data_IF_302560368405
#
_entry.id   IF_302560368405
#
_cell.length_a   1.000
_cell.length_b   1.000
_cell.length_c   1.000
_cell.angle_alpha   90.00
_cell.angle_beta   90.00
_cell.angle_gamma   90.00
#
_symmetry.space_group_name_H-M   'P 1'
#
loop_
_entity.id
_entity.type
_entity.pdbx_description
1 polymer ?
#
# COMPACT_ATOMS: atom_id res chain seq x y z
N UNK A 1 0.54 18.74 17.95
CA UNK A 1 1.61 17.32 17.78
C UNK A 1 1.73 17.65 15.84
N UNK A 2 3.14 17.25 15.66
CA UNK A 2 3.59 17.58 14.21
C UNK A 2 3.71 16.28 14.09
N UNK A 3 3.48 16.25 12.38
CA UNK A 3 2.48 15.41 11.75
C UNK A 3 2.61 15.28 10.13
N UNK A 4 3.88 14.39 9.56
CA UNK A 4 3.59 14.50 8.26
C UNK A 4 2.66 12.61 7.90
N UNK A 5 2.04 12.93 7.23
CA UNK A 5 1.30 12.56 6.32
C UNK A 5 1.92 11.62 5.32
N UNK A 6 1.70 10.09 5.08
CA UNK A 6 2.24 9.12 3.85
C UNK A 6 0.96 8.89 3.15
N UNK A 7 -0.05 9.44 2.66
CA UNK A 7 -0.71 9.40 2.30
C UNK A 7 -0.53 9.89 0.55
N UNK A 8 -1.11 9.60 -0.41
CA UNK A 8 -1.05 9.77 -2.03
C UNK A 8 -0.29 8.86 -3.08
N UNK A 9 0.50 8.98 -3.81
CA UNK A 9 1.01 8.06 -4.40
C UNK A 9 2.68 6.96 -4.15
N UNK A 10 1.84 5.81 -4.44
CA UNK A 10 2.55 5.03 -3.07
C UNK A 10 3.38 4.05 -4.82
N UNK A 11 3.86 2.59 -4.43
CA UNK A 11 4.01 1.85 -5.41
C UNK A 11 3.27 0.20 -4.78
N UNK A 12 3.04 -0.36 -5.81
CA UNK A 12 2.43 -1.97 -5.56
C UNK A 12 3.15 -2.24 -6.68
N UNK A 13 3.01 -3.75 -5.76
CA UNK A 13 3.23 -5.30 -6.85
C UNK A 13 2.54 -6.43 -6.24
N UNK A 14 2.97 -7.29 -7.12
CA UNK A 14 2.14 -9.08 -6.22
C UNK A 14 3.68 -9.02 -5.47
N UNK A 15 3.95 -9.80 -5.19
CA UNK A 15 4.95 -10.43 -4.12
C UNK A 15 6.05 -10.89 -5.00
N UNK A 16 5.69 -11.81 -5.96
CA UNK A 16 6.39 -12.69 -7.11
C UNK A 16 7.22 -11.66 -8.22
N UNK A 17 6.12 -10.60 -7.91
CA UNK A 17 6.82 -10.07 -9.05
C UNK A 17 7.94 -8.69 -9.09
N UNK A 18 8.78 -8.54 -10.36
CA UNK A 18 9.50 -7.48 -10.60
C UNK A 18 9.66 -6.11 -10.51
N UNK A 19 8.37 -5.81 -11.29
CA UNK A 19 8.33 -4.89 -11.69
C UNK A 19 7.25 -3.87 -10.63
N UNK A 20 7.37 -2.77 -10.31
CA UNK A 20 6.58 -2.21 -9.16
C UNK A 20 5.28 -0.99 -10.08
N UNK A 21 4.17 -1.18 -9.90
CA UNK A 21 3.53 -0.18 -10.49
C UNK A 21 2.60 0.96 -9.58
N UNK A 22 2.13 1.96 -10.03
CA UNK A 22 1.93 3.05 -9.09
C UNK A 22 0.26 2.28 -8.17
N UNK A 23 0.43 2.96 -7.33
CA UNK A 23 -0.96 3.28 -6.33
C UNK A 23 -1.27 3.89 -5.25
N UNK A 24 -2.48 4.02 -4.89
CA UNK A 24 -3.12 4.93 -4.10
C UNK A 24 -3.22 4.71 -2.74
N UNK A 25 -2.64 5.33 -1.51
CA UNK A 25 -2.81 5.40 -0.22
C UNK A 25 -3.51 6.44 0.14
N UNK A 26 -4.74 6.21 1.00
CA UNK A 26 -5.78 4.99 1.33
C UNK A 26 -6.43 4.79 0.48
N UNK A 27 -6.25 3.28 -0.03
CA UNK A 27 -6.70 2.70 -1.27
C UNK A 27 -6.80 0.73 -0.81
N UNK A 28 -6.45 0.25 -1.74
CA UNK A 28 -6.28 -1.14 -1.85
C UNK A 28 -5.69 -1.99 -3.47
N UNK A 29 -5.60 -3.05 -3.10
CA UNK A 29 -4.99 -3.79 -4.09
C UNK A 29 -6.53 -3.79 -5.58
N UNK A 30 -7.25 -4.02 -4.87
CA UNK A 30 -8.65 -4.24 -6.70
C UNK A 30 -8.67 -2.43 -7.17
N UNK A 31 -8.82 -1.77 -6.52
CA UNK A 31 -9.12 -0.36 -6.85
C UNK A 31 -7.78 -0.02 -7.67
N UNK A 32 -6.22 -0.18 -7.45
CA UNK A 32 -5.49 -0.03 -7.67
C UNK A 32 -4.66 -0.78 -8.85
N UNK A 33 -5.08 -1.86 -9.30
CA UNK A 33 -5.40 -3.12 -10.60
C UNK A 33 -6.28 -2.50 -11.54
N UNK A 34 -7.56 -1.88 -10.98
CA UNK A 34 -8.53 -1.03 -11.83
C UNK A 34 -8.00 -0.09 -12.46
N UNK A 35 -7.51 0.52 -11.68
CA UNK A 35 -6.90 2.06 -11.77
C UNK A 35 -6.24 1.95 -13.39
N UNK A 36 -5.20 1.08 -13.35
CA UNK A 36 -4.25 0.71 -14.14
C UNK A 36 -5.14 -0.51 -15.58
N UNK A 37 -6.39 -0.58 -15.26
CA UNK A 37 -7.14 -1.29 -16.35
C UNK A 37 -6.54 -3.07 -16.33
N UNK A 38 -5.99 -3.70 -15.25
CA UNK A 38 -5.45 -4.86 -15.19
C UNK A 38 -6.86 -6.39 -14.50
N UNK A 39 -7.75 -5.30 -13.94
CA UNK A 39 -8.89 -6.11 -13.67
C UNK A 39 -9.77 -5.87 -14.49
N UNK A 40 -11.21 -6.12 -14.63
CA UNK A 40 -12.24 -5.53 -15.00
C UNK A 40 -12.90 -5.16 -13.53
N UNK A 41 -13.92 -4.64 -13.59
CA UNK A 41 -15.16 -3.72 -12.44
C UNK A 41 -15.89 -4.97 -11.67
N UNK A 42 -15.49 -5.23 -10.40
CA UNK A 42 -15.92 -6.51 -9.85
C UNK A 42 -17.17 -7.07 -9.64
N UNK A 43 -17.97 -5.73 -9.56
CA UNK A 43 -19.28 -5.55 -9.73
C UNK A 43 -20.54 -5.42 -10.80
N UNK A 44 -19.64 -5.78 -11.89
CA UNK A 44 -19.83 -6.03 -13.03
C UNK A 44 -20.58 -7.59 -13.42
N UNK A 45 -21.60 -8.46 -13.88
CA UNK A 45 -21.78 -9.51 -14.41
C UNK A 45 -20.94 -10.23 -13.50
N UNK A 46 -20.22 -11.69 -13.81
CA UNK A 46 -19.75 -12.14 -13.06
C UNK A 46 -18.16 -12.12 -13.25
N UNK A 47 -17.81 -11.15 -13.05
CA UNK A 47 -16.39 -10.71 -13.08
C UNK A 47 -15.88 -11.05 -11.49
N UNK A 48 -16.61 -10.53 -10.96
CA UNK A 48 -16.15 -11.56 -9.63
C UNK A 48 -15.01 -12.38 -9.13
N UNK A 49 -15.87 -13.86 -9.89
CA UNK A 49 -15.22 -15.01 -10.29
C UNK A 49 -13.63 -15.03 -10.91
N UNK A 50 -13.80 -13.55 -11.98
CA UNK A 50 -12.56 -13.22 -12.93
C UNK A 50 -11.46 -12.70 -11.62
N UNK A 51 -12.09 -11.88 -10.76
CA UNK A 51 -10.74 -10.94 -10.03
C UNK A 51 -10.41 -12.09 -8.60
N UNK A 52 -11.26 -13.40 -8.82
CA UNK A 52 -10.88 -13.81 -7.62
C UNK A 52 -9.33 -14.62 -7.18
N UNK A 53 -8.59 -14.58 -8.05
CA UNK A 53 -6.95 -14.60 -8.03
C UNK A 53 -6.36 -13.47 -7.40
N UNK A 54 -6.88 -12.59 -7.15
CA UNK A 54 -6.43 -11.43 -6.66
C UNK A 54 -6.33 -11.30 -5.11
N UNK A 55 -7.53 -11.69 -4.89
CA UNK A 55 -7.27 -12.52 -2.77
C UNK A 55 -6.33 -13.38 -2.65
N UNK A 56 -5.81 -14.63 -3.59
CA UNK A 56 -5.38 -15.55 -3.69
C UNK A 56 -3.48 -15.25 -3.71
N UNK A 57 -2.81 -13.74 -3.98
CA UNK A 57 -1.89 -13.81 -4.21
C UNK A 57 -1.28 -12.75 -2.98
N UNK A 58 -0.16 -12.62 -2.83
CA UNK A 58 0.71 -11.67 -1.53
C UNK A 58 0.67 -9.91 -2.82
N UNK A 59 0.74 -9.36 -1.76
CA UNK A 59 1.08 -7.83 -2.46
C UNK A 59 1.32 -7.43 -1.48
N UNK A 60 2.84 -6.58 -2.08
CA UNK A 60 3.51 -5.16 -1.59
C UNK A 60 3.56 -3.77 -1.99
N UNK A 61 3.29 -3.01 -0.54
CA UNK A 61 3.21 -1.74 -1.04
C UNK A 61 4.65 -1.00 -0.67
N UNK A 62 5.37 -0.19 -1.16
CA UNK A 62 5.97 0.49 -0.76
C UNK A 62 6.21 2.32 -1.03
N UNK A 63 6.74 3.23 0.04
CA UNK A 63 6.75 4.62 -0.58
C UNK A 63 8.37 4.90 -0.32
N UNK A 64 8.38 6.14 -0.45
CA UNK A 64 9.74 6.47 -0.43
C UNK A 64 9.51 8.21 0.08
N UNK A 65 9.95 8.64 1.55
CA UNK A 65 9.60 9.80 1.92
C UNK A 65 10.95 10.38 2.48
N UNK A 66 11.42 12.02 2.53
CA UNK A 66 12.05 12.43 3.43
C UNK A 66 11.27 12.79 4.48
N UNK A 67 12.15 12.38 5.89
CA UNK A 67 11.41 13.11 7.00
C UNK A 67 11.50 15.00 7.70
N UNK A 68 10.15 15.33 7.48
CA UNK A 68 10.56 16.87 7.75
C UNK A 68 11.28 17.14 8.85
N UNK A 69 11.77 18.50 8.66
CA UNK A 69 12.94 18.70 9.89
C UNK A 69 12.44 19.13 10.90
N UNK A 70 10.86 19.48 11.65
CA UNK A 70 10.37 19.68 12.64
C UNK A 70 10.25 18.69 13.32
N UNK A 71 9.63 17.67 12.21
CA UNK A 71 9.46 15.68 13.13
C UNK A 71 10.75 15.66 13.88
N UNK A 72 12.03 15.57 12.75
CA UNK A 72 13.05 14.89 13.16
C UNK A 72 13.39 15.14 14.52
N UNK A 73 13.43 16.45 14.46
CA UNK A 73 13.44 17.28 16.20
C UNK A 73 12.60 16.66 17.11
N UNK A 74 11.91 15.87 17.00
CA UNK A 74 11.35 15.45 18.02
C UNK A 74 11.82 14.05 18.50
N UNK A 75 11.80 14.15 20.39
CA UNK A 75 11.97 12.96 20.42
C UNK A 75 12.11 11.35 20.59
N UNK A 76 10.47 11.71 20.30
CA UNK A 76 9.76 10.51 19.97
C UNK A 76 8.80 10.72 18.56
N UNK A 77 9.09 9.49 17.59
CA UNK A 77 8.49 10.02 16.33
C UNK A 77 7.80 8.23 16.27
N UNK A 78 6.27 8.06 16.05
CA UNK A 78 5.77 7.39 15.52
C UNK A 78 5.31 7.06 14.07
N UNK A 79 5.27 6.07 13.81
CA UNK A 79 4.76 5.47 12.94
C UNK A 79 3.45 4.85 12.98
N UNK A 80 2.81 5.58 12.74
CA UNK A 80 0.69 5.11 12.99
C UNK A 80 0.28 4.72 11.18
N UNK A 81 -0.39 3.91 11.41
CA UNK A 81 -1.55 3.14 10.50
C UNK A 81 -2.91 3.14 11.27
N UNK A 82 -3.56 3.99 10.24
CA UNK A 82 -5.09 4.02 10.93
C UNK A 82 -5.69 2.56 10.55
N UNK A 83 -5.07 2.28 9.46
CA UNK A 83 -5.79 0.44 9.29
C UNK A 83 -4.81 -0.25 8.45
N UNK A 84 -4.95 -1.38 8.53
CA UNK A 84 -4.15 -2.18 7.63
C UNK A 84 -5.19 -3.53 7.44
N UNK A 85 -5.67 -3.68 5.94
CA UNK A 85 -6.41 -4.48 5.84
C UNK A 85 -5.94 -6.08 5.27
N UNK A 86 -4.89 -7.05 5.88
CA UNK A 86 -5.85 -7.45 7.35
C UNK A 86 -4.12 -8.12 7.89
N UNK A 87 -3.72 -9.19 7.13
CA UNK A 87 -2.31 -9.51 7.64
C UNK A 87 -1.38 -8.68 6.50
N UNK A 88 -0.92 -8.24 7.39
CA UNK A 88 0.22 -7.29 6.93
C UNK A 88 1.64 -7.14 7.67
N UNK A 89 3.01 -7.09 6.99
CA UNK A 89 4.06 -7.00 7.63
C UNK A 89 4.98 -5.54 6.95
N UNK A 90 5.32 -4.83 8.33
CA UNK A 90 5.79 -4.36 8.04
C UNK A 90 7.37 -3.27 8.15
N UNK A 91 8.04 -2.89 7.09
CA UNK A 91 9.51 -2.55 7.64
C UNK A 91 9.55 -1.12 7.27
N UNK A 92 11.04 -0.73 8.15
CA UNK A 92 10.97 0.08 7.48
C UNK A 92 13.17 0.72 7.65
N UNK A 93 13.18 0.67 6.48
CA UNK A 93 14.63 0.82 5.87
C UNK A 93 15.53 -0.26 6.28
N UNK A 94 14.71 -1.31 5.88
CA UNK A 94 14.89 -2.91 6.00
C UNK A 94 14.75 -3.60 7.91
N UNK A 95 14.65 -2.33 8.97
CA UNK A 95 14.07 -3.11 9.75
C UNK A 95 12.66 -3.22 10.16
N UNK A 96 12.37 -4.87 10.82
CA UNK A 96 11.08 -5.45 10.88
C UNK A 96 10.56 -4.24 11.89
N UNK A 97 8.87 -4.03 11.91
CA UNK A 97 8.15 -3.21 12.63
C UNK A 97 6.75 -3.99 13.19
N UNK A 98 6.96 -5.14 12.38
CA UNK A 98 5.68 -5.70 12.99
C UNK A 98 5.04 -6.72 11.91
#
# INVERSE_FOLDING_TARGET
MKKQTLTGAWQFRQADATDWSPATVPGGVHTDLMALGRIPDPFVGDNEKRVAWVAQADWEYRYHFTVAPDLQAQKHIWLVCDGLDTLARLSLNGHDLG
#
